data_IF_427593636934
#
_entry.id   IF_427593636934
#
_cell.length_a   1.000
_cell.length_b   1.000
_cell.length_c   1.000
_cell.angle_alpha   90.00
_cell.angle_beta   90.00
_cell.angle_gamma   90.00
#
_symmetry.space_group_name_H-M   'P 1'
#
loop_
_entity.id
_entity.type
_entity.pdbx_description
1 polymer ?
#
# COMPACT_ATOMS: atom_id res chain seq x y z
N UNK A 1 0.35 -16.34 -4.39
CA UNK A 1 0.57 -15.50 -5.88
C UNK A 1 1.52 -15.37 -5.89
N UNK A 2 2.07 -14.77 -7.22
CA UNK A 2 3.78 -14.63 -7.34
C UNK A 2 3.51 -13.02 -8.35
N UNK A 3 4.68 -12.29 -7.79
CA UNK A 3 4.36 -10.91 -8.08
C UNK A 3 5.46 -10.20 -8.63
N UNK A 4 5.18 -9.63 -9.46
CA UNK A 4 6.54 -8.49 -10.36
C UNK A 4 6.30 -7.24 -9.79
N UNK A 5 7.04 -6.90 -8.34
CA UNK A 5 6.97 -5.92 -8.40
C UNK A 5 8.71 -4.88 -7.95
N UNK A 6 8.44 -3.70 -8.36
CA UNK A 6 9.39 -2.50 -8.96
C UNK A 6 8.64 -1.92 -8.04
N UNK A 7 9.63 -0.80 -7.37
CA UNK A 7 9.87 0.52 -6.98
C UNK A 7 10.91 0.99 -6.89
N UNK A 8 10.73 2.55 -7.34
CA UNK A 8 11.76 3.04 -7.58
C UNK A 8 12.63 4.13 -6.87
N UNK A 9 11.73 4.49 -5.82
CA UNK A 9 11.90 5.71 -4.25
C UNK A 9 12.53 4.67 -3.36
N UNK A 10 12.10 3.23 -3.60
CA UNK A 10 12.94 2.56 -2.60
C UNK A 10 13.31 0.82 -4.12
N UNK A 11 14.53 1.05 -4.17
CA UNK A 11 15.10 0.13 -5.42
C UNK A 11 14.72 -0.85 -4.92
N UNK A 12 13.61 -1.78 -5.06
CA UNK A 12 12.84 -2.84 -5.39
C UNK A 12 12.65 -3.30 -6.65
N UNK A 13 13.53 -4.65 -6.92
CA UNK A 13 12.79 -5.09 -8.52
C UNK A 13 12.83 -6.09 -7.91
N UNK A 14 12.02 -6.76 -7.92
CA UNK A 14 12.16 -9.11 -7.32
C UNK A 14 10.94 -8.90 -7.48
N UNK A 15 10.67 -10.72 -7.65
CA UNK A 15 9.76 -10.90 -7.81
C UNK A 15 9.34 -11.82 -6.18
N UNK A 16 8.12 -11.64 -5.78
CA UNK A 16 6.84 -11.90 -4.58
C UNK A 16 6.57 -12.96 -4.83
N UNK A 17 6.11 -14.10 -3.82
CA UNK A 17 5.56 -14.93 -3.89
C UNK A 17 4.54 -14.39 -2.22
N UNK A 18 3.84 -14.12 -2.52
CA UNK A 18 2.65 -14.54 -1.35
C UNK A 18 2.80 -14.83 -0.25
N UNK A 19 2.69 -16.24 -0.58
CA UNK A 19 2.71 -17.61 0.41
C UNK A 19 4.39 -17.47 1.02
N UNK A 20 5.42 -16.76 0.78
CA UNK A 20 6.86 -16.92 1.45
C UNK A 20 6.10 -15.54 2.54
N UNK A 21 5.89 -14.45 2.58
CA UNK A 21 5.12 -13.56 3.65
C UNK A 21 3.83 -14.58 4.13
N UNK A 22 3.85 -15.51 4.43
CA UNK A 22 2.66 -15.88 4.85
C UNK A 22 1.30 -15.56 4.38
N UNK A 23 0.81 -14.90 3.40
CA UNK A 23 -0.04 -14.07 3.04
C UNK A 23 -1.16 -15.34 2.27
N UNK A 24 -2.52 -15.23 2.76
CA UNK A 24 -3.47 -15.83 1.86
C UNK A 24 -4.06 -15.41 1.45
N UNK A 25 -4.00 -15.93 0.22
CA UNK A 25 -4.48 -14.51 -1.64
C UNK A 25 -5.95 -14.58 -1.27
N UNK A 26 -6.58 -15.04 -0.70
CA UNK A 26 -8.29 -14.83 -0.94
C UNK A 26 -8.69 -13.64 0.90
N UNK A 27 -7.84 -13.73 1.68
CA UNK A 27 -8.43 -13.20 3.14
C UNK A 27 -6.90 -11.74 3.36
N UNK A 28 -5.58 -11.80 2.70
CA UNK A 28 -4.97 -11.06 2.80
C UNK A 28 -4.93 -10.11 2.10
N UNK A 29 -5.01 -8.63 2.72
CA UNK A 29 -5.35 -7.42 2.23
C UNK A 29 -3.85 -7.04 1.68
N UNK A 30 -4.15 -5.49 0.88
CA UNK A 30 -3.16 -4.98 -0.02
C UNK A 30 -2.48 -4.37 1.06
N UNK A 31 -3.16 -4.09 2.28
CA UNK A 31 -1.64 -3.23 3.09
C UNK A 31 -0.84 -4.26 3.66
N UNK A 32 -1.28 -5.46 3.91
CA UNK A 32 -1.01 -6.76 4.52
C UNK A 32 0.13 -7.18 3.22
N UNK A 33 -0.15 -7.09 2.13
CA UNK A 33 0.77 -6.91 0.93
C UNK A 33 2.13 -5.87 1.12
N UNK A 34 2.01 -5.02 1.45
CA UNK A 34 2.68 -3.75 1.35
C UNK A 34 3.74 -3.62 2.75
N UNK A 35 3.06 -4.48 3.82
CA UNK A 35 3.64 -4.16 5.29
C UNK A 35 4.20 -5.41 5.06
N UNK A 36 4.36 -6.42 4.37
CA UNK A 36 5.35 -7.99 4.13
C UNK A 36 6.44 -7.10 3.54
N UNK A 37 6.13 -6.40 2.08
CA UNK A 37 7.05 -5.82 1.92
C UNK A 37 8.06 -4.74 2.08
N UNK A 38 7.67 -3.76 3.22
CA UNK A 38 8.22 -2.95 3.96
C UNK A 38 8.91 -3.38 4.45
N UNK A 39 8.57 -4.44 5.40
CA UNK A 39 9.27 -5.24 6.48
C UNK A 39 10.53 -5.77 6.05
N UNK A 40 9.98 -6.56 5.24
CA UNK A 40 11.26 -7.61 4.59
C UNK A 40 12.44 -6.97 3.89
N UNK A 41 12.16 -5.70 3.49
CA UNK A 41 13.42 -4.75 3.04
C UNK A 41 13.72 -3.46 3.67
N UNK A 42 13.12 -3.54 5.11
CA UNK A 42 13.65 -2.71 6.54
C UNK A 42 13.85 -1.77 6.15
N UNK A 43 12.17 -1.24 5.64
CA UNK A 43 11.58 0.78 5.11
C UNK A 43 11.84 1.43 6.49
N UNK A 44 11.68 2.82 5.95
CA UNK A 44 11.91 3.68 6.86
C UNK A 44 10.67 3.71 7.63
N UNK A 45 10.94 3.90 9.35
CA UNK A 45 9.43 3.95 10.30
C UNK A 45 8.55 4.84 9.88
N UNK A 46 8.75 6.10 9.10
CA UNK A 46 8.27 7.08 8.74
C UNK A 46 7.43 7.18 7.55
N UNK A 47 7.78 5.79 6.50
CA UNK A 47 7.11 5.73 5.27
C UNK A 47 6.16 4.52 5.41
N UNK A 48 5.09 4.87 4.34
CA UNK A 48 4.39 3.52 3.97
C UNK A 48 4.35 2.95 2.55
N UNK A 49 4.09 1.90 2.15
CA UNK A 49 4.37 2.08 0.55
C UNK A 49 2.36 1.52 -0.04
N UNK A 50 2.72 2.35 -0.88
CA UNK A 50 1.27 2.38 -1.39
C UNK A 50 1.21 1.26 -2.72
N UNK A 51 0.19 0.24 -3.01
CA UNK A 51 0.57 -0.55 -4.41
C UNK A 51 -0.34 0.79 -5.53
N UNK A 52 0.41 0.51 -6.93
CA UNK A 52 -0.67 0.48 -8.18
C UNK A 52 -0.70 -0.25 -9.27
N UNK A 53 -1.51 -0.42 -9.39
CA UNK A 53 -2.01 -1.68 -10.81
C UNK A 53 -2.05 -0.67 -11.93
N UNK A 54 -1.74 -1.23 -13.16
CA UNK A 54 -1.75 -0.25 -14.58
C UNK A 54 -1.93 0.82 -14.35
N UNK A 55 -1.24 2.07 -13.30
CA UNK A 55 -1.03 3.14 -13.07
C UNK A 55 -2.28 3.56 -11.97
N UNK A 56 -2.94 3.00 -11.42
CA UNK A 56 -4.13 2.99 -10.64
C UNK A 56 -3.84 2.80 -8.86
N UNK A 57 -3.80 3.65 -8.10
CA UNK A 57 -4.02 2.93 -6.79
C UNK A 57 -4.88 2.09 -6.28
N UNK A 58 -4.27 0.92 -5.72
CA UNK A 58 -4.93 -0.43 -5.67
C UNK A 58 -5.60 0.27 -3.77
N UNK A 59 -6.88 -0.14 -2.97
CA UNK A 59 -7.55 0.07 -2.47
C UNK A 59 -6.56 -0.69 -0.94
N UNK A 60 -6.02 -0.16 0.15
CA UNK A 60 -5.07 -1.21 1.23
C UNK A 60 -6.10 -2.08 1.42
N UNK A 61 -7.53 -1.63 1.67
CA UNK A 61 -8.06 -2.60 2.52
C UNK A 61 -8.93 -3.33 1.97
N UNK A 62 -8.12 -3.58 0.04
CA UNK A 62 -8.98 -4.33 -0.62
C UNK A 62 -8.24 -5.60 -0.32
N UNK A 63 -8.56 -6.91 -0.78
CA UNK A 63 -8.72 -8.40 -1.01
C UNK A 63 -7.21 -8.04 -1.97
N UNK A 64 -6.64 -8.87 -2.11
CA UNK A 64 -4.97 -8.94 -2.55
C UNK A 64 -5.70 -9.82 -4.26
N UNK A 65 -6.62 -10.97 -4.37
CA UNK A 65 -7.18 -11.43 -5.51
C UNK A 65 -7.80 -11.25 -6.40
N UNK A 66 -8.99 -10.02 -5.70
CA UNK A 66 -10.02 -9.18 -6.14
C UNK A 66 -8.74 -8.24 -7.11
N UNK A 67 -8.04 -7.51 -6.51
CA UNK A 67 -7.20 -6.87 -7.60
C UNK A 67 -6.39 -7.22 -8.57
N UNK A 68 -5.04 -8.73 -7.73
CA UNK A 68 -3.81 -8.99 -8.50
C UNK A 68 -4.57 -10.11 -8.83
N UNK A 69 -3.32 -10.81 -9.64
CA UNK A 69 -3.13 -11.94 -10.58
C UNK A 69 -2.14 -12.74 -10.48
N UNK A 70 -1.50 -13.78 -10.78
CA UNK A 70 -0.43 -14.43 -10.94
C UNK A 70 0.09 -13.74 -11.65
N UNK A 71 1.65 -13.52 -11.59
CA UNK A 71 2.44 -12.82 -12.72
C UNK A 71 1.84 -11.54 -12.89
N UNK A 72 1.03 -10.72 -11.95
CA UNK A 72 0.89 -8.91 -12.41
C UNK A 72 2.06 -8.20 -11.83
N UNK A 73 2.29 -7.36 -12.81
CA UNK A 73 3.20 -6.10 -12.60
C UNK A 73 3.01 -5.22 -11.67
N UNK A 74 2.81 -5.10 -10.37
CA UNK A 74 2.67 -4.08 -9.54
C UNK A 74 3.67 -2.93 -9.39
N UNK A 75 3.71 -1.61 -9.35
CA UNK A 75 4.39 -0.65 -8.62
C UNK A 75 3.88 0.07 -7.35
N UNK A 76 5.02 -0.26 -6.39
CA UNK A 76 5.19 0.24 -5.11
C UNK A 76 5.13 2.04 -5.25
N UNK A 77 4.82 2.69 -4.34
CA UNK A 77 5.31 4.26 -4.16
C UNK A 77 5.56 4.12 -2.91
N UNK A 78 6.24 4.99 -2.48
CA UNK A 78 6.63 5.43 -1.00
C UNK A 78 5.53 6.89 -0.86
N UNK A 79 4.84 6.66 0.46
CA UNK A 79 4.34 7.76 1.06
C UNK A 79 4.99 8.79 2.10
N UNK A 80 5.59 9.59 2.51
CA UNK A 80 6.18 10.35 3.63
C UNK A 80 5.07 10.52 4.14
N UNK A 81 5.25 10.05 5.89
CA UNK A 81 3.94 10.33 6.52
C UNK A 81 4.71 11.54 8.06
N UNK A 82 5.72 11.86 7.46
CA UNK A 82 6.70 12.60 9.09
C UNK A 82 6.01 13.98 8.85
N UNK A 83 4.70 14.16 8.30
CA UNK A 83 3.70 15.55 8.51
C UNK A 83 2.67 15.51 9.19
N UNK A 84 2.64 13.67 9.33
CA UNK A 84 1.66 13.49 10.23
C UNK A 84 2.09 12.65 11.39
N UNK A 85 3.34 12.58 10.99
CA UNK A 85 4.16 11.42 12.08
C UNK A 85 3.99 12.17 13.59
N UNK A 86 3.46 11.79 14.45
CA UNK A 86 3.29 12.25 15.88
C UNK A 86 4.31 11.61 16.53
N UNK A 87 5.49 11.88 17.35
CA UNK A 87 5.89 10.21 18.18
C UNK A 87 5.65 10.09 19.33
N UNK A 88 4.49 10.27 19.64
CA UNK A 88 3.42 9.89 21.00
C UNK A 88 2.56 9.06 20.36
N UNK A 89 2.55 8.46 19.48
CA UNK A 89 1.20 7.80 19.01
C UNK A 89 1.41 6.51 18.04
N UNK A 90 2.45 5.68 17.84
CA UNK A 90 2.95 4.35 16.78
C UNK A 90 4.20 3.68 17.33
N UNK A 91 3.43 2.65 17.64
CA UNK A 91 4.60 1.42 17.56
C UNK A 91 5.55 1.33 16.36
N UNK A 92 6.14 0.79 16.43
CA UNK A 92 7.18 0.58 15.48
C UNK A 92 6.49 0.22 13.54
N UNK A 93 5.57 -0.10 13.26
CA UNK A 93 5.03 0.22 11.80
C UNK A 93 3.97 1.01 11.75
N UNK A 94 4.09 2.20 10.60
CA UNK A 94 3.11 2.72 10.05
C UNK A 94 1.79 2.12 9.66
N UNK A 95 1.55 0.91 9.24
CA UNK A 95 0.49 -0.19 9.00
C UNK A 95 0.09 -0.18 10.14
N UNK A 96 -0.39 -0.44 11.78
CA UNK A 96 -0.63 -0.66 12.35
C UNK A 96 -2.41 0.17 12.59
N UNK A 97 -1.99 1.35 11.91
CA UNK A 97 -2.98 2.27 12.02
C UNK A 97 -4.41 1.85 11.22
N UNK A 98 -3.91 1.17 10.19
CA UNK A 98 -4.79 0.70 8.69
C UNK A 98 -5.45 -0.67 9.22
N UNK A 99 -4.86 -1.28 9.82
CA UNK A 99 -5.12 -3.12 10.36
C UNK A 99 -6.22 -2.63 11.35
N UNK A 100 -5.89 -1.45 12.06
CA UNK A 100 -7.30 -0.77 13.38
C UNK A 100 -8.46 -0.05 13.27
N UNK A 101 -9.12 0.47 11.96
CA UNK A 101 -10.00 1.22 11.93
C UNK A 101 -10.99 0.92 10.48
N UNK A 102 -12.20 0.46 11.13
CA UNK A 102 -13.41 0.54 10.51
C UNK A 102 -13.73 -0.47 9.57
N UNK A 103 -15.02 -1.01 9.08
CA UNK A 103 -15.04 -2.37 8.92
C UNK A 103 -15.17 -1.66 7.05
N UNK A 104 -15.07 -2.06 5.98
CA UNK A 104 -15.37 -1.44 4.97
C UNK A 104 -16.32 -1.40 4.36
N UNK A 105 -16.81 0.08 3.56
CA UNK A 105 -18.31 0.48 3.31
C UNK A 105 -18.13 -0.51 2.32
N UNK A 106 -19.78 -1.18 2.40
CA UNK A 106 -20.50 -2.33 1.59
C UNK A 106 -20.61 -1.85 -0.01
N UNK A 107 -20.53 -0.62 -0.46
CA UNK A 107 -20.55 -0.20 -1.64
C UNK A 107 -19.39 0.62 -2.49
N UNK A 108 -19.73 0.18 -3.71
CA UNK A 108 -17.87 0.40 -4.77
C UNK A 108 -18.45 2.38 -4.88
N UNK A 109 -19.16 2.48 -4.58
CA UNK A 109 -19.76 4.38 -4.79
C UNK A 109 -18.48 5.02 -3.25
N UNK A 110 -19.03 4.29 -2.61
CA UNK A 110 -18.55 4.95 -1.21
C UNK A 110 -16.99 4.71 -1.29
N UNK A 111 -16.21 3.76 -1.15
CA UNK A 111 -15.17 3.36 -1.90
C UNK A 111 -14.34 4.00 -2.92
N UNK A 112 -14.75 4.75 -4.20
CA UNK A 112 -14.58 6.09 -4.69
C UNK A 112 -14.56 6.90 -4.38
N UNK A 113 -15.67 7.48 -3.62
CA UNK A 113 -15.53 8.76 -2.90
C UNK A 113 -14.31 8.80 -1.70
N UNK A 114 -14.21 7.80 -0.87
CA UNK A 114 -12.80 7.58 0.19
C UNK A 114 -11.97 7.66 -0.94
N UNK A 115 -11.63 6.98 -1.88
CA UNK A 115 -10.45 7.21 -2.70
C UNK A 115 -9.82 8.51 -3.29
N UNK A 116 -11.08 9.13 -3.54
CA UNK A 116 -11.10 10.35 -3.97
C UNK A 116 -10.44 11.99 -3.42
N UNK A 117 -11.17 11.38 -1.63
CA UNK A 117 -10.34 12.12 -0.56
C UNK A 117 -8.91 11.88 -0.83
N UNK A 118 -8.29 10.98 -0.49
CA UNK A 118 -7.02 10.58 -0.79
C UNK A 118 -5.77 10.56 -2.15
N UNK A 119 -6.70 10.90 -2.41
CA UNK A 119 -5.78 10.95 -4.09
C UNK A 119 -5.74 12.64 -4.05
N UNK A 120 -3.91 13.00 -3.79
CA UNK A 120 -3.29 14.27 -3.93
C UNK A 120 -3.22 14.12 -5.20
N UNK A 121 -3.75 15.56 -6.04
CA UNK A 121 -3.86 15.54 -7.32
C UNK A 121 -1.67 16.02 -7.62
N UNK A 122 -1.44 15.09 -8.94
CA UNK A 122 -0.08 16.09 -9.24
C UNK A 122 0.52 17.29 -9.42
N UNK A 123 -0.43 18.05 -9.43
CA UNK A 123 -0.67 19.44 -9.60
C UNK A 123 -0.13 20.19 -8.60
N UNK A 124 -0.52 19.96 -7.18
CA UNK A 124 -0.61 20.49 -5.78
C UNK A 124 1.38 20.23 -5.59
N UNK A 125 1.89 18.92 -6.23
CA UNK A 125 3.33 18.56 -5.85
C UNK A 125 4.56 19.52 -6.51
N UNK A 126 4.32 20.36 -8.04
CA UNK A 126 4.78 20.94 -8.28
C UNK A 126 5.10 22.39 -8.48
N UNK A 127 4.15 23.09 -7.16
CA UNK A 127 4.22 24.22 -6.97
C UNK A 127 4.55 24.57 -5.53
N UNK A 128 5.84 23.65 -5.00
CA UNK A 128 6.62 24.04 -4.03
C UNK A 128 8.28 23.80 -4.32
N UNK A 129 8.33 24.56 -5.04
CA UNK A 129 9.88 24.82 -5.43
C UNK A 129 10.23 26.53 -5.07
#
# INVERSE_FOLDING_TARGET
>A
MKLRVFCEEFPIRQWIHTVIFGLVDHTATVADLCKAVWEWNEGPPYWKLQLLFEGYAVPMTGLLNRYLKEDAKIQLVGQDLRSTWNPENFTTSPYDIISGANPLPENSEQMHQINLQHIVPWKDLEMSS
#
